data_IF_087111083212
#
_entry.id   IF_087111083212
#
_cell.length_a   1.000
_cell.length_b   1.000
_cell.length_c   1.000
_cell.angle_alpha   90.00
_cell.angle_beta   90.00
_cell.angle_gamma   90.00
#
_symmetry.space_group_name_H-M   'P 1'
#
loop_
_entity.id
_entity.type
_entity.pdbx_description
1 polymer ?
#
# COMPACT_ATOMS: atom_id res chain seq x y z
N UNK A 1 -37.13 -12.35 -1.79
CA UNK A 1 -37.28 -11.26 -0.90
C UNK A 1 -36.81 -9.68 -0.86
N UNK A 2 -35.31 -10.07 -1.42
CA UNK A 2 -34.40 -9.05 -1.24
C UNK A 2 -35.04 -7.89 -2.52
N UNK A 3 -35.40 -8.52 -3.54
CA UNK A 3 -35.75 -7.95 -5.11
C UNK A 3 -36.75 -7.13 -5.09
N UNK A 4 -37.83 -7.57 -4.05
CA UNK A 4 -39.50 -7.09 -4.33
C UNK A 4 -39.12 -5.78 -2.70
N UNK A 5 -38.52 -5.72 -1.83
CA UNK A 5 -38.01 -4.66 -1.22
C UNK A 5 -37.09 -3.72 -2.21
N UNK A 6 -36.06 -3.99 -2.94
CA UNK A 6 -35.62 -2.82 -3.88
C UNK A 6 -36.97 -2.27 -4.56
N UNK A 7 -38.07 -3.19 -5.73
CA UNK A 7 -38.56 -2.54 -6.43
C UNK A 7 -39.61 -1.61 -5.79
N UNK A 8 -40.41 -2.40 -4.81
CA UNK A 8 -40.82 -1.63 -3.57
C UNK A 8 -40.29 -0.03 -3.02
N UNK A 9 -39.09 -0.18 -2.65
CA UNK A 9 -38.35 1.57 -2.64
C UNK A 9 -38.12 2.44 -4.00
N UNK A 10 -38.29 1.95 -5.03
CA UNK A 10 -38.04 2.93 -6.17
C UNK A 10 -39.35 3.14 -6.48
N UNK A 11 -40.33 2.56 -6.43
CA UNK A 11 -42.03 2.90 -6.97
C UNK A 11 -42.10 4.12 -5.88
N UNK A 12 -41.17 4.33 -4.23
CA UNK A 12 -41.79 4.91 -3.38
C UNK A 12 -41.21 6.30 -4.06
N UNK A 13 -40.09 6.38 -4.66
CA UNK A 13 -39.37 7.97 -5.52
C UNK A 13 -40.01 8.24 -6.27
N UNK A 14 -41.17 8.09 -7.25
CA UNK A 14 -41.91 8.72 -7.73
C UNK A 14 -41.08 9.39 -9.15
N UNK A 15 -40.81 8.72 -10.06
CA UNK A 15 -41.06 9.10 -11.37
C UNK A 15 -41.49 8.27 -12.13
N UNK A 16 -42.48 8.06 -13.07
CA UNK A 16 -43.30 7.73 -14.35
C UNK A 16 -42.93 6.19 -14.61
N UNK A 17 -44.06 5.44 -15.04
CA UNK A 17 -43.88 4.19 -15.34
C UNK A 17 -43.53 3.44 -16.55
N UNK A 18 -43.07 4.15 -17.38
CA UNK A 18 -42.56 4.37 -19.15
C UNK A 18 -40.79 3.34 -18.98
N UNK A 19 -40.41 3.40 -18.29
CA UNK A 19 -39.07 2.66 -18.34
C UNK A 19 -38.80 2.10 -17.82
N UNK A 20 -39.71 0.66 -17.72
CA UNK A 20 -39.41 -1.15 -17.15
C UNK A 20 -38.63 -1.65 -18.54
N UNK A 21 -37.77 -1.50 -18.92
CA UNK A 21 -37.33 -2.22 -19.94
C UNK A 21 -36.56 -3.01 -18.81
N UNK A 22 -36.74 -4.34 -19.27
CA UNK A 22 -35.91 -5.74 -18.46
C UNK A 22 -34.63 -5.46 -18.47
N UNK A 23 -34.44 -5.24 -17.31
CA UNK A 23 -32.78 -5.05 -16.26
C UNK A 23 -32.57 -6.32 -15.85
N UNK A 24 -32.63 -7.49 -16.95
CA UNK A 24 -31.89 -8.95 -16.24
C UNK A 24 -30.74 -8.27 -16.75
N UNK A 25 -29.49 -7.29 -15.74
CA UNK A 25 -28.34 -7.04 -15.70
C UNK A 25 -27.90 -7.78 -14.19
N UNK A 26 -26.79 -8.50 -14.14
CA UNK A 26 -25.60 -8.89 -13.43
C UNK A 26 -25.51 -7.91 -12.43
N UNK A 27 -25.24 -8.53 -10.62
CA UNK A 27 -24.91 -7.79 -9.93
C UNK A 27 -23.67 -6.53 -10.05
N UNK A 28 -22.79 -6.73 -11.10
CA UNK A 28 -21.67 -5.54 -11.25
C UNK A 28 -22.36 -4.07 -11.58
N UNK A 29 -23.19 -4.35 -12.66
CA UNK A 29 -24.20 -3.32 -13.14
C UNK A 29 -24.82 -2.29 -12.53
N UNK A 30 -25.19 -2.72 -11.15
CA UNK A 30 -26.35 -2.10 -10.35
C UNK A 30 -25.36 -1.42 -9.35
N UNK A 31 -24.30 -2.05 -8.81
CA UNK A 31 -22.93 -1.45 -8.25
C UNK A 31 -22.57 -0.09 -9.14
N UNK A 32 -22.40 -0.27 -10.55
CA UNK A 32 -21.60 1.20 -11.67
C UNK A 32 -22.95 1.85 -11.73
N UNK A 33 -24.34 1.49 -11.49
CA UNK A 33 -25.01 2.61 -11.79
C UNK A 33 -25.74 3.12 -10.24
N UNK A 34 -25.34 2.52 -9.71
CA UNK A 34 -25.35 2.98 -7.79
C UNK A 34 -23.98 4.30 -7.31
N UNK A 35 -22.93 3.60 -8.16
CA UNK A 35 -22.09 4.69 -7.82
C UNK A 35 -21.78 5.90 -8.98
N UNK A 36 -22.83 5.86 -9.77
CA UNK A 36 -22.52 6.98 -11.04
C UNK A 36 -23.52 7.99 -10.45
N UNK A 37 -25.06 7.29 -10.14
CA UNK A 37 -25.74 8.25 -9.82
C UNK A 37 -24.95 9.32 -8.54
N UNK A 38 -24.55 8.88 -7.50
CA UNK A 38 -23.92 9.03 -6.51
C UNK A 38 -22.78 10.25 -7.04
N UNK A 39 -21.94 9.85 -7.89
CA UNK A 39 -20.62 10.75 -8.92
C UNK A 39 -21.99 12.19 -9.00
N UNK A 40 -22.84 11.28 -9.63
CA UNK A 40 -23.72 13.09 -10.65
C UNK A 40 -23.87 13.48 -9.29
N UNK A 41 -24.05 13.44 -8.24
CA UNK A 41 -24.70 14.29 -7.09
C UNK A 41 -23.79 14.89 -6.36
N UNK A 42 -22.28 14.72 -6.94
CA UNK A 42 -20.70 15.65 -6.20
C UNK A 42 -20.49 16.72 -7.55
N UNK A 43 -21.19 16.97 -8.65
CA UNK A 43 -20.68 17.58 -9.33
C UNK A 43 -21.60 19.09 -9.35
N UNK A 44 -20.65 20.24 -8.65
CA UNK A 44 -21.71 21.55 -8.16
C UNK A 44 -21.94 22.21 -9.37
N UNK A 45 -22.52 21.82 -10.62
CA UNK A 45 -22.91 22.64 -11.84
C UNK A 45 -24.20 22.25 -11.91
N UNK A 46 -24.93 21.50 -11.14
CA UNK A 46 -26.30 20.97 -11.78
C UNK A 46 -27.33 21.95 -11.19
N UNK A 47 -28.37 22.08 -12.30
CA UNK A 47 -28.89 23.47 -11.99
C UNK A 47 -30.33 23.13 -11.02
N UNK A 48 -30.65 21.83 -10.34
CA UNK A 48 -31.44 21.57 -9.49
C UNK A 48 -31.06 21.74 -8.11
N UNK A 49 -30.68 22.59 -7.89
CA UNK A 49 -30.02 22.95 -6.53
C UNK A 49 -30.60 23.91 -5.94
N UNK A 50 -32.16 24.88 -5.96
CA UNK A 50 -32.43 25.95 -5.33
C UNK A 50 -33.79 25.48 -4.52
N UNK A 51 -33.26 24.10 -3.63
CA UNK A 51 -33.95 24.24 -2.06
C UNK A 51 -33.45 23.61 -1.09
N UNK A 52 -33.65 23.73 0.11
CA UNK A 52 -32.95 23.31 1.59
C UNK A 52 -31.13 23.14 1.54
N UNK A 53 -31.05 23.88 2.08
CA UNK A 53 -29.14 24.35 3.16
C UNK A 53 -29.71 24.90 3.98
N UNK A 54 -30.52 24.15 4.84
CA UNK A 54 -30.74 24.33 6.43
C UNK A 54 -31.36 23.46 7.00
N UNK A 55 -31.54 22.42 6.66
CA UNK A 55 -31.90 21.25 7.53
C UNK A 55 -30.79 20.68 8.30
N UNK A 56 -30.45 20.58 9.33
CA UNK A 56 -29.37 20.49 10.11
C UNK A 56 -29.27 18.88 10.82
N UNK A 57 -29.73 18.39 9.68
CA UNK A 57 -29.61 17.11 9.76
C UNK A 57 -29.22 15.76 8.44
N UNK A 58 -28.41 16.95 7.43
CA UNK A 58 -28.34 16.15 5.89
C UNK A 58 -26.95 15.48 5.93
N UNK A 59 -26.07 16.02 6.57
CA UNK A 59 -24.54 15.07 7.05
C UNK A 59 -24.68 14.14 8.07
N UNK A 60 -25.30 14.13 8.58
CA UNK A 60 -25.87 12.71 10.09
C UNK A 60 -26.88 11.74 8.96
N UNK A 61 -27.11 11.99 8.30
CA UNK A 61 -28.12 10.83 7.64
C UNK A 61 -27.56 10.54 6.56
N UNK A 62 -26.85 11.00 6.12
CA UNK A 62 -25.84 10.25 4.83
C UNK A 62 -24.84 9.57 5.26
N UNK A 63 -24.47 9.43 6.70
CA UNK A 63 -23.34 8.55 6.98
C UNK A 63 -24.09 7.86 7.56
N UNK A 64 -25.43 7.43 7.98
CA UNK A 64 -25.95 6.37 8.41
C UNK A 64 -26.27 5.22 6.97
N UNK A 65 -26.46 5.86 6.54
CA UNK A 65 -27.19 5.39 5.01
C UNK A 65 -26.00 4.50 4.88
N UNK A 66 -24.65 5.22 4.30
CA UNK A 66 -23.59 4.25 3.85
C UNK A 66 -22.91 3.00 4.88
N UNK A 67 -22.95 3.31 6.09
CA UNK A 67 -23.10 2.19 6.99
C UNK A 67 -24.07 0.81 6.92
N UNK A 68 -25.52 1.00 6.40
CA UNK A 68 -26.35 0.55 6.25
C UNK A 68 -26.08 -0.31 4.99
N UNK A 69 -25.69 0.07 4.04
CA UNK A 69 -25.79 -0.04 2.82
C UNK A 69 -24.28 -1.12 2.38
N UNK A 70 -23.76 -0.61 3.47
CA UNK A 70 -21.84 -1.79 3.24
C UNK A 70 -22.12 -2.65 4.31
N UNK A 71 -23.17 -2.78 4.82
CA UNK A 71 -23.38 -4.04 5.92
C UNK A 71 -24.40 -5.00 5.12
N UNK A 72 -24.49 -4.21 4.41
CA UNK A 72 -26.07 -5.28 2.96
C UNK A 72 -25.39 -5.83 1.77
N UNK A 73 -24.24 -5.49 1.51
CA UNK A 73 -23.26 -6.08 0.67
C UNK A 73 -22.60 -7.30 1.14
N UNK A 74 -22.42 -7.41 2.68
CA UNK A 74 -21.59 -8.63 3.11
C UNK A 74 -22.54 -9.68 2.96
N UNK A 75 -23.21 -10.34 2.35
CA UNK A 75 -22.84 -12.10 2.15
C UNK A 75 -23.29 -11.89 0.43
N UNK A 76 -22.65 -12.56 -0.21
CA UNK A 76 -22.63 -13.38 -1.73
C UNK A 76 -21.36 -13.78 -2.23
N UNK A 77 -20.21 -13.57 -1.89
CA UNK A 77 -18.75 -14.38 -2.32
C UNK A 77 -18.62 -15.27 -1.08
N UNK A 78 -19.14 -16.35 -1.03
CA UNK A 78 -18.65 -17.50 -0.24
C UNK A 78 -18.58 -18.71 -1.02
N UNK A 79 -17.33 -18.59 -2.25
CA UNK A 79 -17.11 -19.90 -2.63
C UNK A 79 -16.23 -20.80 -1.63
N UNK A 80 -16.74 -22.14 -1.62
CA UNK A 80 -16.56 -23.38 -0.29
C UNK A 80 -14.98 -23.41 -0.39
N UNK A 81 -14.18 -22.09 0.45
CA UNK A 81 -12.60 -23.00 0.62
C UNK A 81 -12.24 -23.99 1.39
N UNK A 82 -11.46 -24.32 0.83
CA UNK A 82 -10.80 -25.92 1.69
C UNK A 82 -10.59 -25.15 3.15
N UNK A 83 -11.26 -26.34 4.21
CA UNK A 83 -10.77 -25.74 5.72
C UNK A 83 -9.83 -24.95 5.82
N UNK A 84 -10.68 -23.36 6.52
CA UNK A 84 -9.49 -22.69 7.39
C UNK A 84 -8.89 -23.10 8.68
N UNK A 85 -7.50 -23.58 7.96
CA UNK A 85 -6.48 -23.06 9.28
C UNK A 85 -6.62 -21.96 9.91
N UNK A 86 -6.12 -22.20 11.37
CA UNK A 86 -6.10 -20.56 12.05
C UNK A 86 -4.72 -19.61 11.46
N UNK A 87 -5.50 -18.42 11.18
CA UNK A 87 -4.42 -17.45 10.38
C UNK A 87 -3.56 -16.84 11.17
N UNK A 88 -3.52 -17.42 12.79
CA UNK A 88 -1.81 -17.71 13.09
C UNK A 88 -0.85 -18.53 13.56
N UNK A 89 -1.32 -19.53 12.84
CA UNK A 89 -0.03 -20.87 12.71
C UNK A 89 0.66 -20.85 11.56
N UNK A 90 0.40 -20.12 10.18
CA UNK A 90 1.46 -19.99 9.00
C UNK A 90 2.10 -18.91 9.43
N UNK A 91 2.93 -19.02 10.45
CA UNK A 91 3.82 -17.63 10.52
C UNK A 91 4.52 -18.90 9.98
N UNK A 92 5.09 -18.92 8.68
CA UNK A 92 5.84 -20.44 8.17
C UNK A 92 6.97 -20.48 8.57
N UNK A 93 7.84 -21.67 8.45
CA UNK A 93 8.45 -22.34 8.97
C UNK A 93 9.93 -21.68 8.33
N UNK A 94 9.83 -21.32 6.95
CA UNK A 94 10.64 -20.31 6.70
C UNK A 94 11.08 -19.01 7.16
N UNK A 95 10.65 -18.66 8.06
CA UNK A 95 10.38 -17.16 9.02
C UNK A 95 11.29 -17.74 10.12
N UNK A 96 11.16 -18.86 10.87
CA UNK A 96 12.29 -19.61 12.11
C UNK A 96 13.32 -19.72 11.35
N UNK A 97 14.09 -19.95 10.28
CA UNK A 97 14.77 -20.42 9.41
C UNK A 97 16.07 -18.38 9.63
N UNK A 98 16.96 -19.08 9.86
CA UNK A 98 17.73 -17.78 9.92
C UNK A 98 17.70 -16.96 8.29
N UNK A 99 17.16 -15.52 7.60
CA UNK A 99 17.57 -15.08 6.62
C UNK A 99 18.93 -15.46 6.50
N UNK A 100 19.34 -15.52 4.70
CA UNK A 100 20.75 -15.84 4.11
C UNK A 100 21.27 -14.37 4.01
N UNK A 101 22.52 -14.51 3.32
CA UNK A 101 23.48 -13.25 3.10
C UNK A 101 22.92 -12.54 2.08
N UNK A 102 23.02 -11.15 2.08
CA UNK A 102 22.66 -10.14 0.74
C UNK A 102 24.06 -9.82 0.22
N UNK A 103 24.54 -9.65 -0.80
CA UNK A 103 25.26 -8.54 -1.35
C UNK A 103 24.93 -7.32 -1.96
N UNK A 104 25.88 -6.82 -1.73
CA UNK A 104 25.64 -4.73 -1.75
C UNK A 104 26.64 -4.59 -2.61
N UNK A 105 26.66 -3.63 -3.70
CA UNK A 105 27.54 -2.93 -4.08
C UNK A 105 27.04 -1.03 -4.59
N UNK A 106 27.92 -0.29 -3.38
CA UNK A 106 28.81 -0.93 -2.64
C UNK A 106 28.75 -1.65 -1.36
N UNK A 107 29.86 -2.45 -1.58
CA UNK A 107 29.46 -3.15 -0.21
C UNK A 107 29.82 -2.70 1.38
N UNK A 108 30.59 -1.55 1.11
CA UNK A 108 31.30 -1.11 2.87
C UNK A 108 30.36 0.05 3.21
N UNK A 109 30.37 1.40 2.32
CA UNK A 109 30.19 2.41 2.48
C UNK A 109 29.12 3.48 1.53
N UNK A 110 28.93 4.26 0.78
CA UNK A 110 28.50 5.23 0.18
C UNK A 110 28.80 6.35 0.56
N UNK A 111 29.60 6.92 -0.51
CA UNK A 111 30.45 8.27 -0.55
C UNK A 111 29.71 9.49 -1.19
N UNK A 112 29.27 10.52 -0.90
CA UNK A 112 28.54 11.92 -1.32
C UNK A 112 29.73 12.65 -1.58
N UNK A 113 30.21 12.74 -2.84
CA UNK A 113 31.26 13.85 -3.39
C UNK A 113 30.53 15.60 -3.24
N UNK A 114 31.14 16.91 -2.98
CA UNK A 114 30.82 17.80 -3.06
C UNK A 114 31.13 18.06 -4.64
N UNK A 115 30.46 19.09 -4.59
CA UNK A 115 29.65 19.86 -3.96
C UNK A 115 28.15 19.84 -3.79
N UNK A 116 27.37 19.91 -2.23
CA UNK A 116 26.56 19.68 -2.07
C UNK A 116 25.25 20.99 -1.78
N UNK A 117 25.44 21.79 -3.02
CA UNK A 117 24.25 22.53 -3.27
C UNK A 117 23.19 22.01 -4.23
N UNK A 118 23.50 20.79 -4.72
CA UNK A 118 22.42 20.07 -5.79
C UNK A 118 22.39 18.82 -5.11
N UNK A 119 21.04 18.01 -5.24
CA UNK A 119 20.72 16.91 -5.56
C UNK A 119 21.69 15.83 -6.10
N UNK A 120 22.51 15.21 -5.36
CA UNK A 120 22.89 13.83 -5.80
C UNK A 120 22.36 12.36 -5.75
N UNK A 121 22.18 11.42 -6.79
CA UNK A 121 21.84 10.03 -6.38
C UNK A 121 22.80 9.55 -6.80
N UNK A 122 22.92 8.52 -6.38
CA UNK A 122 23.80 7.39 -6.35
C UNK A 122 22.58 6.02 -6.22
N UNK A 123 23.51 5.12 -7.19
CA UNK A 123 22.93 3.51 -7.14
C UNK A 123 23.62 2.19 -5.95
N UNK A 124 22.67 1.97 -5.53
CA UNK A 124 23.38 0.69 -4.94
C UNK A 124 22.73 -1.02 -5.56
N UNK A 125 23.66 -1.54 -5.86
CA UNK A 125 23.28 -2.86 -6.47
C UNK A 125 22.55 -3.89 -5.31
N UNK A 126 21.86 -4.47 -5.14
CA UNK A 126 21.85 -5.21 -4.26
C UNK A 126 21.05 -7.17 -4.64
N UNK A 127 22.31 -7.59 -4.21
CA UNK A 127 22.10 -9.21 -4.44
C UNK A 127 21.26 -10.47 -3.41
N UNK A 128 20.47 -11.00 -3.57
CA UNK A 128 20.15 -12.05 -3.03
C UNK A 128 20.97 -13.13 -3.25
N UNK A 129 22.09 -13.64 -2.50
CA UNK A 129 23.03 -14.58 -2.49
C UNK A 129 22.53 -15.40 -1.58
N UNK A 130 21.31 -15.61 -0.58
CA UNK A 130 20.67 -16.80 -0.33
C UNK A 130 20.12 -17.79 -1.45
N UNK A 131 19.47 -19.34 -0.80
CA UNK A 131 18.54 -20.03 -1.41
C UNK A 131 17.11 -19.62 -1.25
N UNK A 132 16.92 -18.91 -0.51
CA UNK A 132 15.09 -18.35 -0.23
C UNK A 132 15.05 -17.08 -0.65
N UNK A 133 13.68 -16.99 -1.04
CA UNK A 133 13.23 -15.55 -1.06
C UNK A 133 13.06 -14.89 0.17
N UNK A 134 13.75 -13.58 -0.23
CA UNK A 134 13.51 -12.31 0.81
C UNK A 134 13.10 -10.91 0.61
N UNK A 135 12.22 -10.75 1.58
CA UNK A 135 11.48 -9.13 1.70
C UNK A 135 12.59 -8.08 2.41
N UNK A 136 13.03 -7.21 1.57
CA UNK A 136 13.77 -6.11 2.21
C UNK A 136 13.30 -4.72 2.11
N UNK A 137 13.59 -4.06 3.20
CA UNK A 137 13.52 -2.73 3.18
C UNK A 137 14.42 -1.80 3.34
N UNK A 138 14.78 -0.46 3.06
CA UNK A 138 15.41 0.37 3.51
C UNK A 138 15.31 1.24 4.49
N UNK A 139 15.98 1.74 5.54
CA UNK A 139 15.87 2.61 6.36
C UNK A 139 17.02 3.83 6.38
N UNK A 140 16.78 5.19 6.42
CA UNK A 140 17.57 6.29 6.65
C UNK A 140 18.09 6.88 7.92
N UNK A 141 18.97 7.49 8.51
CA UNK A 141 19.12 7.97 9.69
C UNK A 141 18.90 9.52 9.46
N UNK A 142 18.31 10.23 8.45
CA UNK A 142 18.12 11.58 8.08
C UNK A 142 17.10 11.46 6.90
N UNK A 143 15.75 11.22 7.28
CA UNK A 143 15.05 11.35 5.81
C UNK A 143 14.77 12.54 5.64
N UNK A 144 15.48 13.63 5.92
CA UNK A 144 15.28 14.84 5.16
C UNK A 144 16.26 15.38 4.12
N UNK A 145 17.70 15.03 4.56
CA UNK A 145 18.60 14.70 3.37
C UNK A 145 18.65 13.60 2.80
N UNK A 146 18.07 12.36 2.96
CA UNK A 146 18.27 11.14 2.21
C UNK A 146 17.19 10.12 1.50
N UNK A 147 16.67 9.99 0.75
CA UNK A 147 16.26 9.50 0.10
C UNK A 147 16.35 8.17 -0.73
N UNK A 148 15.81 7.23 -0.89
CA UNK A 148 15.76 5.32 -1.30
C UNK A 148 14.74 5.39 -2.25
N UNK A 149 14.51 5.02 -3.24
CA UNK A 149 14.00 4.54 -4.15
C UNK A 149 14.38 2.81 -4.99
N UNK A 150 13.55 2.41 -5.24
CA UNK A 150 12.69 1.81 -4.53
C UNK A 150 13.14 1.52 -2.84
N UNK A 151 11.95 1.52 -1.99
CA UNK A 151 12.15 2.00 -0.29
C UNK A 151 12.26 0.12 -0.07
N UNK A 152 11.68 -0.77 -0.53
CA UNK A 152 10.98 -1.62 0.04
C UNK A 152 10.88 -2.84 -1.19
N UNK A 153 11.16 -4.28 -1.28
CA UNK A 153 11.23 -4.52 -2.75
C UNK A 153 11.07 -6.36 -2.25
N UNK A 154 11.05 -7.34 -2.88
CA UNK A 154 10.97 -8.74 -2.62
C UNK A 154 12.12 -9.26 -4.13
N UNK A 155 13.12 -10.00 -3.12
CA UNK A 155 14.02 -10.89 -4.24
C UNK A 155 14.31 -12.05 -4.29
N UNK A 156 13.98 -12.77 -5.31
CA UNK A 156 14.16 -14.10 -5.07
C UNK A 156 15.46 -14.35 -5.68
N UNK A 157 15.89 -15.84 -4.87
CA UNK A 157 17.11 -16.55 -4.80
C UNK A 157 18.43 -16.13 -6.02
N UNK A 158 18.97 -15.19 -5.99
CA UNK A 158 19.78 -14.84 -7.19
C UNK A 158 19.53 -13.58 -7.99
N UNK A 159 18.15 -13.32 -7.45
CA UNK A 159 18.07 -11.40 -8.39
C UNK A 159 18.58 -10.65 -7.46
N UNK A 160 18.65 -9.49 -8.06
CA UNK A 160 19.37 -7.81 -7.98
C UNK A 160 18.43 -7.07 -8.05
N UNK A 161 18.36 -6.39 -7.68
CA UNK A 161 17.95 -4.87 -7.74
C UNK A 161 18.80 -3.58 -7.32
N UNK A 162 18.45 -2.86 -8.42
CA UNK A 162 19.32 -1.46 -8.32
C UNK A 162 18.20 -0.52 -7.65
N UNK A 163 18.80 0.51 -6.54
CA UNK A 163 18.31 1.10 -5.90
C UNK A 163 18.83 2.73 -6.05
N UNK A 164 17.75 3.42 -6.43
CA UNK A 164 18.57 4.80 -6.01
C UNK A 164 18.40 5.25 -4.52
N UNK A 165 19.66 6.13 -4.57
CA UNK A 165 19.96 6.40 -2.97
C UNK A 165 20.55 8.03 -3.27
N UNK A 166 19.54 8.92 -2.95
CA UNK A 166 19.53 10.59 -2.51
C UNK A 166 20.04 11.25 -1.96
N UNK A 167 20.84 12.22 -2.12
CA UNK A 167 21.39 12.82 -1.06
C UNK A 167 21.15 14.72 -1.55
N UNK A 168 19.59 15.53 -0.93
CA UNK A 168 19.29 16.54 -1.10
C UNK A 168 20.17 17.72 -0.86
N UNK A 169 20.23 18.80 -1.57
CA UNK A 169 21.36 19.95 -0.64
C UNK A 169 21.62 20.17 0.38
N UNK A 170 22.64 20.91 0.92
CA UNK A 170 22.80 20.78 2.46
C UNK A 170 23.59 21.85 2.44
N UNK A 171 23.71 22.50 3.87
CA UNK A 171 24.93 23.11 4.30
C UNK A 171 25.82 22.95 4.91
N UNK A 172 27.20 21.97 4.20
CA UNK A 172 27.75 21.45 4.73
C UNK A 172 28.80 21.94 5.73
N UNK A 173 29.18 21.83 6.79
CA UNK A 173 29.76 22.19 8.25
C UNK A 173 28.97 23.25 9.31
N UNK A 174 27.88 23.03 8.67
CA UNK A 174 26.51 23.59 9.34
C UNK A 174 25.53 22.70 9.68
N UNK A 175 25.76 21.60 9.57
CA UNK A 175 24.68 20.65 9.54
C UNK A 175 25.53 18.73 10.23
N UNK A 176 25.14 18.14 11.55
CA UNK A 176 25.47 17.21 11.53
C UNK A 176 25.66 15.98 10.18
N UNK A 177 26.76 15.33 9.73
CA UNK A 177 26.91 14.47 8.82
C UNK A 177 28.07 12.67 9.36
N UNK A 178 28.26 13.19 10.75
CA UNK A 178 29.27 11.85 10.89
C UNK A 178 28.45 10.68 11.30
N UNK A 179 26.75 10.47 11.40
CA UNK A 179 26.56 9.56 11.58
C UNK A 179 25.33 8.59 10.82
N UNK A 180 25.84 9.55 9.66
CA UNK A 180 24.63 9.20 8.46
C UNK A 180 24.75 7.72 7.97
N UNK A 181 23.36 7.16 8.04
CA UNK A 181 23.92 5.55 7.41
C UNK A 181 22.32 5.25 6.53
N UNK A 182 22.66 4.54 5.25
CA UNK A 182 21.82 3.39 4.98
C UNK A 182 21.44 2.36 5.92
N UNK A 183 20.84 1.79 6.26
CA UNK A 183 20.37 0.38 6.70
C UNK A 183 19.65 -0.49 6.26
N UNK A 184 19.81 -1.69 5.63
CA UNK A 184 19.18 -2.56 4.91
C UNK A 184 18.66 -3.86 5.66
N UNK A 185 17.17 -3.87 6.21
CA UNK A 185 16.58 -4.62 6.67
C UNK A 185 16.15 -5.92 5.64
N UNK A 186 16.43 -7.33 6.17
CA UNK A 186 15.38 -8.25 5.48
C UNK A 186 15.65 -9.38 5.82
N UNK A 187 14.65 -10.46 5.63
CA UNK A 187 13.94 -11.39 6.00
C UNK A 187 13.28 -12.61 4.93
N UNK A 188 13.22 -13.51 5.01
CA UNK A 188 12.58 -14.65 4.59
C UNK A 188 11.03 -14.54 4.39
N UNK A 189 10.32 -14.67 2.99
CA UNK A 189 9.64 -13.99 2.90
C UNK A 189 8.51 -15.95 3.80
N UNK A 190 7.41 -15.33 4.01
CA UNK A 190 6.83 -16.91 4.36
C UNK A 190 6.34 -17.35 2.80
N UNK A 191 6.07 -18.71 3.48
CA UNK A 191 5.82 -19.68 2.65
C UNK A 191 4.89 -19.48 1.47
N UNK A 192 4.58 -19.67 0.09
CA UNK A 192 3.58 -18.97 -1.05
C UNK A 192 3.24 -17.68 -0.91
N UNK A 193 4.36 -16.87 -0.24
CA UNK A 193 3.66 -15.64 -0.15
C UNK A 193 3.85 -15.19 -1.82
N UNK A 194 3.01 -14.23 -2.10
CA UNK A 194 3.23 -13.07 -3.11
C UNK A 194 4.36 -12.31 -3.29
N UNK A 195 4.91 -12.16 -4.64
CA UNK A 195 6.13 -11.29 -4.55
C UNK A 195 5.50 -9.96 -4.55
N UNK A 196 5.22 -9.50 -3.65
CA UNK A 196 4.85 -8.42 -3.37
C UNK A 196 4.75 -7.98 -1.53
N UNK A 197 5.78 -6.77 -1.54
CA UNK A 197 6.62 -6.57 -0.22
C UNK A 197 5.17 -5.91 0.77
N UNK A 198 5.36 -6.85 2.14
CA UNK A 198 4.24 -6.85 3.19
C UNK A 198 5.18 -6.43 4.38
N UNK A 199 4.90 -5.38 5.05
CA UNK A 199 6.06 -4.44 6.12
C UNK A 199 5.46 -5.28 7.21
N UNK A 200 4.42 -6.38 7.85
CA UNK A 200 3.95 -7.51 8.64
C UNK A 200 5.56 -8.41 8.46
N UNK A 201 5.98 -8.84 7.94
CA UNK A 201 6.87 -9.84 7.75
C UNK A 201 8.08 -9.47 8.44
N UNK A 202 7.92 -7.92 8.78
CA UNK A 202 9.31 -7.44 9.90
C UNK A 202 8.63 -7.49 11.66
N UNK A 203 7.17 -7.37 11.27
CA UNK A 203 6.69 -7.30 12.72
C UNK A 203 6.43 -8.34 13.76
N UNK A 204 6.45 -9.54 13.11
CA UNK A 204 6.29 -11.17 13.97
C UNK A 204 7.28 -11.76 14.53
N UNK A 205 7.64 -12.72 15.16
CA UNK A 205 8.76 -13.34 15.72
C UNK A 205 9.51 -13.96 14.85
N UNK A 206 9.72 -13.86 13.60
CA UNK A 206 10.65 -13.96 12.64
C UNK A 206 11.73 -13.01 12.51
N UNK A 207 13.05 -14.11 12.45
CA UNK A 207 14.27 -13.23 12.08
C UNK A 207 14.27 -12.33 11.02
N UNK A 208 15.08 -11.10 11.56
CA UNK A 208 15.34 -9.54 10.64
C UNK A 208 16.77 -9.85 10.87
N UNK A 209 17.55 -9.75 9.42
CA UNK A 209 19.19 -9.65 9.47
C UNK A 209 18.85 -7.98 8.40
N UNK A 210 20.11 -7.38 9.03
CA UNK A 210 20.27 -6.10 8.98
C UNK A 210 21.70 -5.91 8.52
N UNK A 211 21.75 -4.67 7.56
CA UNK A 211 23.32 -4.38 6.87
C UNK A 211 23.58 -2.63 7.44
N UNK A 212 24.32 -2.14 7.53
CA UNK A 212 24.53 -0.69 7.26
C UNK A 212 25.81 -0.43 6.57
N UNK A 213 25.25 0.76 5.62
CA UNK A 213 26.23 1.13 5.16
C UNK A 213 26.09 2.85 5.22
N UNK A 214 27.44 2.79 5.61
CA UNK A 214 27.87 4.33 6.36
C UNK A 214 27.83 5.44 5.16
N UNK A 215 27.55 6.30 5.58
CA UNK A 215 27.64 7.18 4.52
C UNK A 215 28.92 8.28 4.86
N UNK A 216 29.67 8.69 3.73
CA UNK A 216 30.62 9.25 4.06
C UNK A 216 30.77 10.56 2.89
N UNK A 217 30.78 11.64 3.60
CA UNK A 217 30.96 13.47 3.01
C UNK A 217 32.12 13.63 2.56
N UNK A 218 32.60 13.67 0.80
CA UNK A 218 33.88 14.24 0.84
C UNK A 218 33.31 15.54 0.63
N UNK A 219 34.39 16.62 1.42
CA UNK A 219 33.84 17.77 0.36
C UNK A 219 34.86 17.97 -0.40
#
# INVERSE_FOLDING_TARGET
KTLKYIAQMIEQLGNSPSSIVKVEKKPIHLFFWVSNFFRNQKNPDSPDRAADKTAPNYQKRNAEYLISLSSLLIPAYKTPSPRSLPHNQVVDMAQSVPPGDIATQPGTKIVFNAPYDDKHTYHIKVTNSSARRIGWAFKTTNMKRLGVDPAAGVLDPKENALIAVSCDAFAYGQEDTNNDRITIEWTNTPDGAAKQFRREWFQGDGMVRRKNLPIEYNP
#
